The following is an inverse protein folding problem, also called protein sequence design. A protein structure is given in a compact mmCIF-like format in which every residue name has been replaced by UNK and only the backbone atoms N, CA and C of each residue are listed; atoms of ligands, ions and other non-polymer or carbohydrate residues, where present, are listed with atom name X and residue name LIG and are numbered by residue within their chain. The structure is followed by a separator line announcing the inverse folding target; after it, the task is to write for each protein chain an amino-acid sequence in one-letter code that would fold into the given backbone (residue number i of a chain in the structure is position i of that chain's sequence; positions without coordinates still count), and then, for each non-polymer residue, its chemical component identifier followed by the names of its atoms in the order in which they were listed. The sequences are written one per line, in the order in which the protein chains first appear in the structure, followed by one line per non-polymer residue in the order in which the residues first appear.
data_IF_327032744154
#
_entry.id   IF_327032744154
#
_cell.length_a   1.000
_cell.length_b   1.000
_cell.length_c   1.000
_cell.angle_alpha   90.00
_cell.angle_beta   90.00
_cell.angle_gamma   90.00
#
_symmetry.space_group_name_H-M   'P 1'
#
loop_
_entity.id
_entity.type
_entity.pdbx_description
1 polymer ?
#
# COMPACT_ATOMS: atom_id res chain seq x y z
N UNK A 1 -11.33 -7.10 -7.77
CA UNK A 1 -12.15 -6.18 -7.89
C UNK A 1 -12.12 -4.56 -8.33
N UNK A 2 -12.43 -3.69 -9.36
CA UNK A 2 -12.07 -2.76 -9.90
C UNK A 2 -13.05 -2.07 -9.33
N UNK A 3 -12.67 -1.28 -8.35
CA UNK A 3 -13.27 -0.16 -7.39
C UNK A 3 -13.09 0.85 -8.16
N UNK A 4 -12.75 0.93 -9.06
CA UNK A 4 -12.35 2.60 -9.97
C UNK A 4 -11.60 3.45 -9.01
N UNK A 5 -11.02 3.01 -7.78
CA UNK A 5 -10.11 3.94 -6.79
C UNK A 5 -8.93 4.28 -7.88
N UNK A 6 -8.73 5.50 -7.09
CA UNK A 6 -7.32 6.30 -8.06
C UNK A 6 -6.22 5.91 -6.74
N UNK A 7 -5.98 6.19 -5.76
CA UNK A 7 -5.20 5.83 -4.66
C UNK A 7 -5.03 4.20 -3.99
N UNK A 8 -3.61 4.16 -4.46
CA UNK A 8 -3.45 2.86 -3.60
C UNK A 8 -2.25 3.31 -2.59
N UNK A 9 -2.05 2.14 -1.37
CA UNK A 9 -1.38 2.03 -0.41
C UNK A 9 -1.07 0.87 -0.08
N UNK A 10 0.45 0.78 0.54
CA UNK A 10 0.73 -0.39 1.07
C UNK A 10 1.15 0.24 2.28
N UNK A 11 0.85 -1.00 3.74
CA UNK A 11 1.10 -0.85 4.52
C UNK A 11 1.78 -2.40 5.75
N UNK A 12 2.60 -1.83 6.24
CA UNK A 12 3.01 -3.13 7.37
C UNK A 12 3.02 -3.22 8.37
N UNK A 13 2.35 -3.77 9.14
CA UNK A 13 1.76 -4.13 10.55
C UNK A 13 2.92 -5.06 11.09
N UNK A 14 3.86 -4.77 12.30
CA UNK A 14 4.08 -5.67 13.05
C UNK A 14 3.71 -5.67 14.43
N UNK A 15 4.10 -7.16 15.22
CA UNK A 15 3.36 -7.31 16.20
C UNK A 15 3.41 -6.24 17.17
N UNK A 16 2.25 -6.08 18.00
CA UNK A 16 2.44 -4.69 18.57
C UNK A 16 2.38 -3.50 18.73
N UNK A 17 2.72 -3.49 17.29
CA UNK A 17 2.61 -1.42 16.83
C UNK A 17 1.19 -1.31 15.68
N UNK A 18 0.93 -0.06 15.15
CA UNK A 18 0.27 0.29 14.40
C UNK A 18 0.49 0.00 13.00
N UNK A 19 -0.53 0.56 11.72
CA UNK A 19 -0.07 0.63 10.62
C UNK A 19 1.07 1.32 10.02
N UNK A 20 2.21 1.34 9.94
CA UNK A 20 3.11 1.99 9.18
C UNK A 20 2.93 2.14 7.54
N UNK A 21 3.04 3.19 6.96
CA UNK A 21 2.93 3.72 5.50
C UNK A 21 4.17 3.21 4.65
N UNK A 22 4.00 2.13 4.11
CA UNK A 22 5.76 1.78 3.25
C UNK A 22 5.43 2.68 1.86
N UNK A 23 4.15 2.52 0.96
CA UNK A 23 4.66 3.65 -0.29
C UNK A 23 2.70 3.72 -0.72
N UNK A 24 2.59 5.12 -1.57
CA UNK A 24 1.13 5.34 -1.81
C UNK A 24 1.44 5.90 -2.95
N UNK A 25 0.17 6.02 -3.93
CA UNK A 25 0.42 6.17 -5.33
C UNK A 25 -1.22 6.60 -5.51
N UNK A 26 -1.47 8.01 -6.18
CA UNK A 26 -2.46 8.62 -6.19
C UNK A 26 -3.21 8.47 -8.21
N UNK A 27 -2.08 8.34 -8.71
CA UNK A 27 -2.28 8.08 -10.09
C UNK A 27 -1.13 7.08 -10.84
N UNK A 28 -1.24 6.63 -11.86
CA UNK A 28 -0.79 6.03 -12.28
C UNK A 28 0.90 6.51 -13.07
N UNK A 29 2.03 5.90 -13.12
CA UNK A 29 3.24 6.17 -13.30
C UNK A 29 4.07 7.56 -12.05
N UNK A 30 2.91 7.70 -10.76
CA UNK A 30 3.69 8.03 -9.90
C UNK A 30 3.56 7.50 -8.56
N UNK A 31 4.68 7.41 -7.68
CA UNK A 31 4.46 7.07 -6.54
C UNK A 31 5.13 7.90 -5.37
N UNK A 32 4.80 7.39 -3.98
CA UNK A 32 5.58 8.63 -2.93
C UNK A 32 5.53 7.48 -1.72
N UNK A 33 6.83 7.86 -1.09
CA UNK A 33 7.34 7.21 0.21
C UNK A 33 6.34 7.15 0.95
N UNK A 34 6.08 6.42 1.88
CA UNK A 34 5.92 5.99 3.40
C UNK A 34 7.35 6.46 4.83
N UNK A 35 6.40 6.07 5.73
CA UNK A 35 7.33 6.26 6.68
C UNK A 35 8.50 5.24 7.22
N UNK A 36 8.53 3.85 5.79
CA UNK A 36 9.64 2.65 6.15
C UNK A 36 9.53 2.17 4.76
N UNK A 37 9.42 3.20 3.80
CA UNK A 37 10.13 3.09 2.33
C UNK A 37 11.61 2.16 1.68
N UNK A 38 12.49 2.00 3.01
CA UNK A 38 13.90 1.90 2.63
C UNK A 38 13.35 0.09 2.75
N UNK A 39 14.40 -0.66 1.87
CA UNK A 39 14.28 -2.55 1.63
C UNK A 39 12.73 -2.60 1.14
N UNK A 40 11.91 -1.82 0.34
CA UNK A 40 11.11 -1.41 -0.59
C UNK A 40 10.91 -1.42 -1.66
N UNK A 41 10.15 -1.43 -3.31
CA UNK A 41 9.94 -1.24 -4.10
C UNK A 41 8.73 -1.14 -4.50
N UNK A 42 8.02 -0.49 -5.21
CA UNK A 42 6.92 -0.48 -5.85
C UNK A 42 6.84 -0.12 -7.23
N UNK A 43 5.75 -0.51 -8.23
CA UNK A 43 5.61 -0.11 -9.98
C UNK A 43 4.25 -0.03 -9.66
N UNK A 44 3.39 1.03 -10.55
CA UNK A 44 2.43 1.82 -10.73
C UNK A 44 2.22 1.99 -12.30
N UNK A 45 2.34 0.84 -12.53
CA UNK A 45 2.11 0.70 -14.00
C UNK A 45 0.91 1.01 -14.50
N UNK A 46 0.05 0.48 -13.73
CA UNK A 46 -1.56 0.43 -14.23
C UNK A 46 -2.56 0.79 -12.76
N UNK A 47 -3.86 1.43 -13.12
CA UNK A 47 -4.17 1.80 -12.43
C UNK A 47 -4.64 0.80 -10.97
N UNK A 48 -4.99 -0.43 -11.65
CA UNK A 48 -6.34 -1.26 -10.75
C UNK A 48 -4.55 -2.03 -10.18
N UNK A 49 -3.12 -1.58 -10.12
CA UNK A 49 -2.39 -2.51 -9.96
C UNK A 49 -0.96 -1.69 -9.16
N UNK A 50 -0.46 -1.92 -7.99
CA UNK A 50 0.33 -1.37 -7.15
C UNK A 50 0.81 -2.44 -6.19
N UNK A 51 2.05 -3.07 -7.35
CA UNK A 51 2.54 -4.30 -6.54
C UNK A 51 3.83 -3.98 -5.56
N UNK A 52 4.14 -4.61 -4.55
CA UNK A 52 5.34 -4.64 -3.63
C UNK A 52 6.02 -4.77 -3.61
N UNK A 53 7.29 -5.28 -3.79
CA UNK A 53 9.02 -5.89 -3.74
C UNK A 53 9.04 -5.30 -2.74
N UNK A 54 9.48 -6.86 -1.73
CA UNK A 54 10.29 -6.85 0.11
C UNK A 54 11.52 -7.25 -0.59
N UNK A 55 12.56 -6.68 -0.28
CA UNK A 55 13.57 -7.19 -0.22
C UNK A 55 14.31 -8.37 0.97
N UNK A 56 15.11 -9.09 0.68
CA UNK A 56 15.29 -10.17 1.26
C UNK A 56 15.96 -9.43 2.72
N UNK A 57 16.58 -8.47 3.27
CA UNK A 57 16.83 -7.53 4.32
C UNK A 57 15.30 -7.07 5.15
N UNK A 58 14.55 -6.99 4.40
CA UNK A 58 12.99 -6.58 4.67
C UNK A 58 11.81 -7.91 5.28
N UNK A 59 12.62 -8.89 4.84
CA UNK A 59 11.69 -10.40 5.06
C UNK A 59 11.55 -10.20 6.41
N UNK A 60 10.43 -10.35 7.36
CA UNK A 60 9.99 -10.96 8.81
C UNK A 60 8.49 -11.66 8.44
N UNK A 61 8.75 -12.88 8.91
CA UNK A 61 7.51 -13.92 8.78
C UNK A 61 6.11 -13.15 9.64
N UNK A 62 6.97 -12.65 10.73
CA UNK A 62 6.20 -11.91 11.96
C UNK A 62 5.38 -10.49 11.14
N UNK A 63 5.59 -9.75 10.09
CA UNK A 63 4.74 -9.30 9.36
C UNK A 63 3.94 -9.12 8.82
N UNK A 64 2.72 -8.39 8.93
CA UNK A 64 1.58 -8.75 8.03
C UNK A 64 1.88 -7.39 6.91
N UNK A 65 1.20 -7.45 6.07
CA UNK A 65 1.46 -6.68 5.05
C UNK A 65 -0.17 -6.39 4.19
N UNK A 66 -0.43 -5.01 4.01
CA UNK A 66 -1.59 -4.96 4.16
C UNK A 66 -1.95 -3.77 2.71
N UNK A 67 -2.67 -4.05 1.96
CA UNK A 67 -2.45 -2.95 0.86
C UNK A 67 -4.18 -2.15 0.93
N UNK A 68 -4.15 -1.20 0.51
CA UNK A 68 -5.35 -0.63 0.74
C UNK A 68 -5.50 0.46 -0.47
N UNK A 69 -6.70 0.85 -1.03
CA UNK A 69 -6.91 1.70 -1.83
C UNK A 69 -8.49 2.79 -1.53
N UNK A 70 -8.60 3.50 -2.29
CA UNK A 70 -9.26 4.85 -1.99
C UNK A 70 -9.48 5.70 -3.58
N UNK A 71 -10.67 5.86 -3.77
CA UNK A 71 -11.50 7.24 -4.58
C UNK A 71 -11.30 8.32 -4.02
N UNK A 72 -10.37 9.83 -4.25
CA UNK A 72 -10.63 10.85 -3.82
C UNK A 72 -11.83 11.36 -4.81
N UNK A 73 -13.32 11.45 -4.20
CA UNK A 73 -14.66 11.65 -4.80
C UNK A 73 -14.47 13.18 -4.28
N UNK A 74 -15.06 13.52 -4.45
CA UNK A 74 -15.35 15.02 -3.96
C UNK A 74 -16.10 15.46 -2.93
N UNK A 75 -15.45 16.09 -2.25
CA UNK A 75 -16.14 16.61 -0.97
C UNK A 75 -16.69 15.57 0.22
N UNK A 76 -15.57 15.17 1.26
CA UNK A 76 -16.20 14.91 2.90
C UNK A 76 -15.92 13.46 3.07
N UNK A 77 -15.84 12.67 2.29
CA UNK A 77 -15.13 10.94 2.72
C UNK A 77 -14.33 10.25 1.73
N UNK A 78 -13.32 10.03 2.61
CA UNK A 78 -12.11 9.01 2.21
C UNK A 78 -12.40 7.36 2.48
N UNK A 79 -13.34 7.02 1.69
CA UNK A 79 -13.69 5.19 2.14
C UNK A 79 -12.33 4.59 1.69
N UNK A 80 -11.70 4.06 2.62
CA UNK A 80 -10.12 3.50 2.76
C UNK A 80 -10.89 1.96 2.40
N UNK A 81 -10.67 1.36 1.27
CA UNK A 81 -10.71 -0.44 1.04
C UNK A 81 -9.72 -1.35 1.80
N UNK A 82 -9.69 -1.86 2.30
CA UNK A 82 -8.24 -2.61 2.49
C UNK A 82 -8.81 -4.05 2.11
N UNK A 83 -7.16 -4.87 1.42
CA UNK A 83 -7.56 -6.11 0.95
C UNK A 83 -7.35 -7.03 2.17
N UNK A 84 -7.39 -8.03 1.85
CA UNK A 84 -7.23 -9.79 3.17
C UNK A 84 -6.06 -8.87 3.56
N UNK A 85 -4.69 -8.75 3.20
CA UNK A 85 -3.60 -8.85 3.61
C UNK A 85 -2.31 -10.08 3.83
N UNK A 86 -1.52 -9.83 3.73
CA UNK A 86 -0.62 -11.20 3.73
C UNK A 86 0.28 -11.30 4.58
N UNK A 87 0.89 -12.20 5.50
CA UNK A 87 2.29 -12.64 5.97
C UNK A 87 3.68 -12.97 5.05
N UNK A 88 4.72 -12.76 4.99
CA UNK A 88 5.56 -13.56 3.99
C UNK A 88 6.30 -14.43 4.42
#
# INVERSE_FOLDING_TARGET
QNLNHDAMYWYRQDPGQGLRLIYYSQIVNDFQKGDIAEGYSVSREKKESFPLTVTSAQKNPTAFYLCASSNPRQGVHYGYTFGSGTRL
#
